data_IF_636834117239
#
_entry.id   IF_636834117239
#
_cell.length_a   1.000
_cell.length_b   1.000
_cell.length_c   1.000
_cell.angle_alpha   90.00
_cell.angle_beta   90.00
_cell.angle_gamma   90.00
#
_symmetry.space_group_name_H-M   'P 1'
#
loop_
_entity.id
_entity.type
_entity.pdbx_description
1 polymer ?
#
# COMPACT_ATOMS: atom_id res chain seq x y z
N UNK A 1 -5.83 17.15 -20.00
CA UNK A 1 -6.89 17.74 -20.55
C UNK A 1 -7.97 17.58 -19.87
N UNK A 2 -8.99 17.90 -20.13
CA UNK A 2 -10.65 18.10 -19.37
C UNK A 2 -10.78 16.69 -18.87
N UNK A 3 -10.38 15.55 -20.17
CA UNK A 3 -10.78 14.03 -20.29
C UNK A 3 -9.87 13.31 -19.57
N UNK A 4 -8.34 13.93 -20.08
CA UNK A 4 -7.08 12.95 -19.48
C UNK A 4 -6.25 13.29 -18.60
N UNK A 5 -6.14 12.99 -17.80
CA UNK A 5 -4.73 13.50 -16.80
C UNK A 5 -4.10 12.20 -16.33
N UNK A 6 -2.60 11.94 -16.39
CA UNK A 6 -1.64 11.36 -15.94
C UNK A 6 -1.83 11.75 -13.98
N UNK A 7 -1.62 10.82 -13.31
CA UNK A 7 -1.51 11.22 -12.01
C UNK A 7 -0.25 10.66 -11.24
N UNK A 8 -0.16 10.70 -10.23
CA UNK A 8 0.94 10.07 -9.32
C UNK A 8 0.53 10.02 -7.97
N UNK A 9 0.49 9.32 -7.04
CA UNK A 9 0.15 9.44 -5.52
C UNK A 9 1.42 8.75 -4.70
N UNK A 10 1.69 8.98 -3.69
CA UNK A 10 2.34 8.65 -2.69
C UNK A 10 1.84 8.80 -1.43
N UNK A 11 1.71 6.70 -0.72
CA UNK A 11 1.46 6.92 0.62
C UNK A 11 2.28 6.59 1.31
N UNK A 12 1.93 7.04 2.89
CA UNK A 12 3.11 6.39 4.11
C UNK A 12 1.97 5.92 4.77
N UNK A 13 1.90 4.77 5.16
CA UNK A 13 1.37 4.17 6.61
C UNK A 13 2.48 3.49 7.90
N UNK A 14 2.23 4.16 9.02
CA UNK A 14 2.95 3.79 10.27
C UNK A 14 1.70 3.29 11.11
N UNK A 15 2.04 1.99 11.12
CA UNK A 15 1.31 1.15 12.12
C UNK A 15 1.87 1.31 13.36
N UNK A 16 0.70 1.55 14.00
CA UNK A 16 1.06 1.35 15.85
C UNK A 16 0.40 -0.01 16.43
N UNK A 17 1.12 0.26 17.78
CA UNK A 17 0.07 -1.17 18.65
C UNK A 17 0.04 -2.72 18.12
N UNK A 18 0.44 -3.35 17.15
CA UNK A 18 0.32 -3.87 16.57
C UNK A 18 -0.38 -4.08 15.47
N UNK A 19 -1.01 -2.92 14.87
CA UNK A 19 -1.56 -3.27 13.41
C UNK A 19 -0.56 -3.43 12.34
N UNK A 20 -1.43 -4.16 11.93
CA UNK A 20 -0.78 -4.55 10.17
C UNK A 20 -1.35 -4.12 9.77
N UNK A 21 -1.57 -2.41 8.98
CA UNK A 21 -2.14 -2.19 7.66
C UNK A 21 -1.35 -1.85 6.82
N UNK A 22 -1.53 -2.39 5.31
CA UNK A 22 -1.02 -2.52 4.33
C UNK A 22 -1.49 -1.77 3.33
N UNK A 23 -0.73 -1.01 2.63
CA UNK A 23 -1.44 -0.11 1.36
C UNK A 23 -1.82 -0.95 -0.10
N UNK A 24 -2.63 -0.61 -0.38
CA UNK A 24 -3.28 -1.08 -1.96
C UNK A 24 -2.10 -1.65 -2.68
N UNK A 25 -1.95 -2.67 -2.86
CA UNK A 25 -0.78 -3.20 -4.01
C UNK A 25 -0.51 -4.66 -3.80
N UNK A 26 0.76 -5.49 -4.12
CA UNK A 26 1.46 -6.56 -4.00
C UNK A 26 1.84 -6.86 -2.30
N UNK A 27 1.10 -7.84 -1.77
CA UNK A 27 1.61 -8.24 -0.64
C UNK A 27 3.25 -9.05 -0.34
N UNK A 28 4.39 -8.45 -0.02
CA UNK A 28 5.60 -8.88 -0.27
C UNK A 28 5.73 -9.76 1.43
N UNK A 29 5.03 -9.75 2.08
CA UNK A 29 4.92 -10.70 3.67
C UNK A 29 3.42 -11.12 3.81
N UNK A 30 3.48 -12.14 3.63
CA UNK A 30 1.98 -13.18 3.92
C UNK A 30 2.47 -13.01 5.71
N UNK A 31 1.39 -12.87 6.18
CA UNK A 31 1.12 -13.33 7.45
C UNK A 31 0.82 -14.91 7.79
N UNK A 32 1.90 -16.04 8.34
CA UNK A 32 1.22 -17.39 8.28
C UNK A 32 1.05 -17.65 9.97
N UNK A 33 -0.58 -17.66 9.54
CA UNK A 33 -1.57 -18.07 11.13
C UNK A 33 -1.13 -19.15 11.34
N UNK A 34 -0.81 -19.35 12.95
CA UNK A 34 -0.19 -19.96 13.73
C UNK A 34 0.99 -20.23 14.20
N UNK A 35 1.88 -19.07 13.22
CA UNK A 35 3.36 -19.34 13.94
C UNK A 35 3.97 -17.72 14.51
N UNK A 36 4.25 -18.10 15.64
CA UNK A 36 4.82 -16.73 16.73
C UNK A 36 5.58 -16.31 15.79
N UNK A 37 6.14 -15.01 16.46
CA UNK A 37 7.27 -14.28 15.97
C UNK A 37 7.12 -13.97 14.24
N UNK A 38 5.65 -13.68 13.54
CA UNK A 38 5.75 -13.22 11.84
C UNK A 38 6.09 -12.20 12.15
N UNK A 39 6.57 -11.74 11.19
CA UNK A 39 6.98 -9.86 10.70
C UNK A 39 5.71 -9.54 10.50
N UNK A 40 5.21 -8.26 11.31
CA UNK A 40 4.26 -7.50 11.00
C UNK A 40 4.94 -6.44 10.69
N UNK A 41 4.99 -5.51 9.06
CA UNK A 41 5.83 -4.35 9.04
C UNK A 41 5.09 -3.44 9.51
N UNK A 42 5.80 -2.30 9.84
CA UNK A 42 6.04 -1.40 10.78
C UNK A 42 5.77 0.16 10.22
N UNK A 43 6.21 0.24 8.58
CA UNK A 43 6.07 1.08 8.09
C UNK A 43 6.06 0.80 6.61
N UNK A 44 5.48 1.43 5.99
CA UNK A 44 5.00 1.28 4.11
C UNK A 44 4.99 2.39 3.68
N UNK A 45 5.61 2.52 2.52
CA UNK A 45 5.57 3.08 1.34
C UNK A 45 5.37 2.93 0.18
N UNK A 46 4.27 3.31 -0.60
CA UNK A 46 3.45 3.13 -1.67
C UNK A 46 3.92 4.07 -2.58
N UNK A 47 3.84 4.06 -3.80
CA UNK A 47 3.75 4.83 -5.14
C UNK A 47 3.04 4.53 -6.46
N UNK A 48 2.37 5.15 -6.58
CA UNK A 48 1.28 4.37 -7.89
C UNK A 48 1.57 5.67 -9.19
N UNK A 49 1.38 5.21 -10.16
CA UNK A 49 1.23 5.58 -11.02
C UNK A 49 0.48 5.63 -12.36
N UNK A 50 0.00 6.29 -13.14
CA UNK A 50 -1.40 6.00 -13.77
C UNK A 50 -1.81 7.25 -14.89
N UNK A 51 -2.53 6.73 -15.87
CA UNK A 51 -3.58 7.87 -16.19
C UNK A 51 -4.94 7.37 -16.61
N UNK A 52 -5.44 8.48 -16.49
CA UNK A 52 -6.75 8.74 -16.31
C UNK A 52 -7.65 9.36 -17.29
N UNK A 53 -8.47 8.55 -17.80
CA UNK A 53 -9.21 8.90 -19.23
C UNK A 53 -10.94 9.10 -18.83
N UNK A 54 -11.51 10.09 -18.76
CA UNK A 54 -12.91 10.24 -19.01
C UNK A 54 -13.49 10.26 -19.99
N UNK A 55 -14.89 9.70 -20.15
CA UNK A 55 -15.80 9.49 -21.42
C UNK A 55 -16.93 10.92 -21.19
#
# INVERSE_FOLDING_TARGET
SKRTALYATVARVDNKNGYDLILGGPNYVSRVTAVPGVYAPKTSTGYDLGIRHAF
#
